data_IF_386628996237
#
_entry.id   IF_386628996237
#
_cell.length_a   1.000
_cell.length_b   1.000
_cell.length_c   1.000
_cell.angle_alpha   90.00
_cell.angle_beta   90.00
_cell.angle_gamma   90.00
#
_symmetry.space_group_name_H-M   'P 1'
#
loop_
_entity.id
_entity.type
_entity.pdbx_description
1 polymer ?
#
# COMPACT_ATOMS: atom_id res chain seq x y z
N UNK A 1 39.22 -19.15 42.08
CA UNK A 1 39.23 -19.54 40.87
C UNK A 1 37.85 -19.24 40.12
N UNK A 2 37.40 -18.27 39.42
CA UNK A 2 36.03 -17.26 39.11
C UNK A 2 35.00 -18.31 38.24
N UNK A 3 33.85 -18.11 38.51
CA UNK A 3 32.64 -18.53 37.71
C UNK A 3 32.64 -18.33 36.19
N UNK A 4 32.41 -18.83 34.88
CA UNK A 4 31.19 -17.94 34.40
C UNK A 4 30.38 -18.72 34.11
N UNK A 5 28.84 -17.54 34.47
CA UNK A 5 27.71 -17.83 33.69
C UNK A 5 27.50 -17.77 32.16
N UNK A 6 26.56 -19.06 32.27
CA UNK A 6 25.77 -19.43 30.79
C UNK A 6 24.85 -17.98 30.60
N UNK A 7 24.64 -17.13 29.32
CA UNK A 7 23.78 -16.29 29.17
C UNK A 7 23.57 -16.78 28.02
N UNK A 8 22.77 -17.65 27.56
CA UNK A 8 21.71 -17.43 26.77
C UNK A 8 20.45 -16.87 26.80
N UNK A 9 19.72 -16.18 26.03
CA UNK A 9 18.07 -15.56 25.52
C UNK A 9 18.20 -14.47 26.53
N UNK A 10 18.13 -13.86 25.16
CA UNK A 10 17.35 -12.66 25.34
C UNK A 10 17.68 -11.33 24.26
N UNK A 11 17.82 -11.69 23.26
CA UNK A 11 18.12 -10.94 21.81
C UNK A 11 17.29 -10.65 20.85
N UNK A 12 16.21 -12.18 20.97
CA UNK A 12 14.76 -12.36 19.97
C UNK A 12 13.71 -11.43 19.96
N UNK A 13 13.34 -11.02 21.74
CA UNK A 13 12.34 -10.67 21.58
C UNK A 13 12.11 -9.16 21.36
N UNK A 14 13.11 -8.15 21.11
CA UNK A 14 13.16 -6.75 20.74
C UNK A 14 13.00 -6.60 19.06
N UNK A 15 13.28 -7.45 18.32
CA UNK A 15 13.55 -7.58 17.14
C UNK A 15 12.02 -8.09 16.54
N UNK A 16 11.40 -9.07 17.05
CA UNK A 16 10.22 -9.41 16.86
C UNK A 16 8.62 -8.44 17.52
N UNK A 17 9.26 -7.65 18.07
CA UNK A 17 8.37 -6.66 18.61
C UNK A 17 8.30 -5.69 17.76
N UNK A 18 9.60 -5.08 17.34
CA UNK A 18 9.52 -4.19 16.70
C UNK A 18 8.81 -4.71 14.69
N UNK A 19 9.12 -5.81 14.37
CA UNK A 19 8.31 -6.04 13.29
C UNK A 19 7.11 -6.55 13.53
N UNK A 20 6.34 -6.76 14.70
CA UNK A 20 5.02 -7.12 14.71
C UNK A 20 4.22 -5.19 14.35
N UNK A 21 5.04 -4.24 14.94
CA UNK A 21 4.72 -3.02 15.07
C UNK A 21 5.19 -2.38 13.97
N UNK A 22 5.88 -2.73 12.99
CA UNK A 22 5.62 -2.34 11.70
C UNK A 22 4.63 -3.14 10.76
N UNK A 23 4.53 -4.62 10.77
CA UNK A 23 3.26 -5.08 10.28
C UNK A 23 1.90 -3.76 10.89
N UNK A 24 1.96 -3.87 11.99
CA UNK A 24 0.43 -3.73 12.54
C UNK A 24 0.45 -2.12 12.09
N UNK A 25 1.78 -1.10 11.80
CA UNK A 25 1.68 0.02 11.01
C UNK A 25 1.27 0.18 9.44
N UNK A 26 1.91 -0.70 8.63
CA UNK A 26 1.31 -0.72 7.37
C UNK A 26 0.54 -1.42 7.27
N UNK A 27 -0.56 -2.13 7.99
CA UNK A 27 -2.09 -2.47 8.45
C UNK A 27 -3.08 -1.58 8.32
N UNK A 28 -3.03 -0.40 9.47
CA UNK A 28 -3.46 0.56 9.60
C UNK A 28 -3.00 2.20 8.55
N UNK A 29 -2.08 2.04 7.85
CA UNK A 29 -1.96 3.05 6.97
C UNK A 29 -2.83 2.28 5.82
N UNK A 30 -3.32 1.08 5.73
CA UNK A 30 -3.66 0.73 4.17
C UNK A 30 -5.60 1.01 4.92
N UNK A 31 -6.23 0.00 6.24
CA UNK A 31 -6.95 0.44 6.46
C UNK A 31 -7.29 0.41 7.75
N UNK A 32 -7.20 2.17 7.68
CA UNK A 32 -7.61 2.40 9.53
C UNK A 32 -8.73 2.33 9.71
N UNK A 33 -9.85 2.01 9.11
CA UNK A 33 -11.06 1.61 9.16
C UNK A 33 -11.43 0.28 10.03
N UNK A 34 -10.55 -0.50 9.41
CA UNK A 34 -10.81 -2.19 10.03
C UNK A 34 -9.33 -2.64 10.90
N UNK A 35 -8.57 -1.31 10.54
CA UNK A 35 -7.44 -2.06 11.86
C UNK A 35 -6.91 -0.70 13.05
N UNK A 36 -6.67 -1.15 14.82
CA UNK A 36 -6.82 -0.25 15.44
C UNK A 36 -5.18 0.21 15.11
N UNK A 37 -4.82 1.73 15.39
CA UNK A 37 -3.18 2.50 15.30
C UNK A 37 -3.18 1.45 16.25
N UNK A 38 -1.63 1.46 16.27
CA UNK A 38 -0.32 0.07 17.10
C UNK A 38 0.14 1.19 18.20
N UNK A 39 0.37 1.14 19.17
CA UNK A 39 -0.28 1.64 20.71
C UNK A 39 1.42 2.72 20.80
N UNK A 40 0.78 3.75 21.36
CA UNK A 40 2.22 5.13 21.53
C UNK A 40 2.20 5.85 20.41
N UNK A 41 1.40 5.75 19.38
CA UNK A 41 1.38 6.54 17.56
C UNK A 41 0.60 7.74 18.05
N UNK A 42 0.80 9.15 17.69
CA UNK A 42 -0.06 10.03 17.71
C UNK A 42 -0.71 9.52 16.41
N UNK A 43 -2.57 9.48 16.65
CA UNK A 43 -3.30 10.16 15.40
C UNK A 43 -2.91 10.68 14.52
N UNK A 44 -2.29 11.87 14.33
CA UNK A 44 -2.39 13.37 13.86
C UNK A 44 -0.55 12.55 13.07
N UNK A 45 0.42 11.62 13.40
CA UNK A 45 1.33 11.33 12.69
C UNK A 45 1.12 10.27 11.67
N UNK A 46 -0.08 9.32 12.07
CA UNK A 46 -0.59 7.91 11.46
C UNK A 46 -1.42 8.83 10.50
N UNK A 47 -2.03 9.85 10.46
CA UNK A 47 -2.79 10.56 9.33
C UNK A 47 -1.52 10.96 7.89
N UNK A 48 -0.80 11.92 8.54
CA UNK A 48 0.39 12.60 7.06
C UNK A 48 0.95 10.86 6.89
N UNK A 49 1.13 10.08 7.68
CA UNK A 49 2.01 8.85 6.86
C UNK A 49 0.81 8.47 5.87
N UNK A 50 -0.05 8.24 6.47
CA UNK A 50 -1.30 7.33 5.42
C UNK A 50 -0.97 8.54 4.24
N UNK A 51 -1.32 10.33 4.13
CA UNK A 51 -1.21 10.96 3.11
C UNK A 51 -0.38 10.59 2.48
N UNK A 52 1.01 10.39 2.62
CA UNK A 52 2.28 10.57 2.07
C UNK A 52 2.25 9.26 1.23
N UNK A 53 1.76 8.05 1.99
CA UNK A 53 2.21 7.15 1.04
C UNK A 53 1.37 6.69 0.25
N UNK A 54 -0.25 6.97 0.30
CA UNK A 54 -1.23 7.52 -0.88
C UNK A 54 -0.70 8.53 -1.86
N UNK A 55 -0.53 9.33 -2.04
CA UNK A 55 0.37 10.36 -2.63
C UNK A 55 1.62 9.68 -3.54
N UNK A 56 2.20 8.98 -2.89
CA UNK A 56 3.24 8.23 -3.47
C UNK A 56 2.80 7.63 -4.73
N UNK A 57 2.23 6.53 -4.14
CA UNK A 57 1.19 5.26 -4.82
C UNK A 57 0.53 6.46 -5.95
N UNK A 58 -0.73 7.16 -5.50
CA UNK A 58 -1.27 7.79 -6.78
C UNK A 58 -0.23 8.59 -7.98
N UNK A 59 1.25 8.90 -7.32
CA UNK A 59 2.17 10.18 -8.11
C UNK A 59 2.90 8.59 -9.06
N UNK A 60 3.08 7.73 -8.71
CA UNK A 60 3.39 6.61 -9.71
C UNK A 60 2.85 6.38 -10.27
N UNK A 61 0.98 5.88 -10.42
CA UNK A 61 -0.02 5.41 -11.45
C UNK A 61 0.07 6.77 -12.05
N UNK A 62 0.11 8.15 -11.59
CA UNK A 62 0.24 9.24 -12.42
C UNK A 62 0.92 9.05 -13.76
N UNK A 63 2.02 8.68 -13.50
CA UNK A 63 3.42 8.67 -14.53
C UNK A 63 3.74 7.36 -15.13
N UNK A 64 2.96 5.90 -14.53
CA UNK A 64 2.77 5.13 -15.28
C UNK A 64 1.86 4.51 -16.18
N UNK A 65 0.52 5.22 -15.83
CA UNK A 65 -0.70 5.19 -16.75
C UNK A 65 -1.07 6.17 -16.93
N UNK A 66 -0.91 7.48 -17.69
CA UNK A 66 -1.06 8.65 -18.45
C UNK A 66 -2.24 9.00 -19.31
N UNK A 67 -2.06 7.93 -20.61
CA UNK A 67 -3.55 7.78 -21.36
C UNK A 67 -4.37 7.67 -20.77
N UNK A 68 -4.12 6.63 -19.68
CA UNK A 68 -5.63 5.72 -18.90
C UNK A 68 -6.44 6.61 -17.95
N UNK A 69 -5.52 7.92 -17.13
CA UNK A 69 -6.12 9.01 -16.48
C UNK A 69 -6.47 9.64 -17.70
N UNK A 70 -6.46 9.61 -18.63
CA UNK A 70 -7.32 10.93 -18.90
C UNK A 70 -8.71 10.42 -19.38
N UNK A 71 -8.87 8.67 -18.67
CA UNK A 71 -10.70 8.63 -19.46
C UNK A 71 -11.36 8.93 -18.42
N UNK A 72 -10.51 9.52 -17.23
CA UNK A 72 -10.83 9.82 -15.67
C UNK A 72 -10.86 11.52 -15.38
N UNK A 73 -12.14 11.70 -14.94
CA UNK A 73 -11.85 12.81 -14.24
C UNK A 73 -11.00 12.57 -13.01
N UNK A 74 -10.33 13.73 -12.35
CA UNK A 74 -9.66 13.84 -11.34
C UNK A 74 -9.94 12.88 -10.19
N UNK A 75 -11.27 13.37 -10.19
CA UNK A 75 -12.05 13.13 -8.68
C UNK A 75 -11.83 11.28 -8.82
N UNK A 76 -12.56 10.45 -10.06
CA UNK A 76 -12.67 9.31 -10.20
C UNK A 76 -11.64 9.11 -10.37
N UNK A 77 -10.71 8.87 -11.08
CA UNK A 77 -8.87 8.36 -10.92
C UNK A 77 -8.28 8.51 -9.44
N UNK A 78 -8.67 9.53 -8.69
CA UNK A 78 -8.15 9.63 -7.03
C UNK A 78 -8.68 8.39 -6.56
N UNK A 79 -10.58 7.98 -6.61
CA UNK A 79 -11.30 7.38 -6.33
C UNK A 79 -10.55 6.10 -6.50
N UNK A 80 -10.69 5.43 -7.73
CA UNK A 80 -10.08 4.33 -8.39
C UNK A 80 -8.65 4.21 -7.64
N UNK A 81 -7.65 4.83 -7.79
CA UNK A 81 -6.20 4.72 -6.99
C UNK A 81 -6.46 4.46 -5.31
N UNK A 82 -7.44 5.35 -4.44
CA UNK A 82 -8.07 4.83 -3.29
C UNK A 82 -8.19 3.74 -3.63
N UNK A 83 -9.04 3.11 -4.06
CA UNK A 83 -9.63 1.58 -4.28
C UNK A 83 -8.55 0.30 -4.47
N UNK A 84 -7.60 0.87 -5.34
CA UNK A 84 -6.60 0.05 -5.50
C UNK A 84 -5.54 0.14 -4.32
N UNK A 85 -5.07 1.34 -3.47
CA UNK A 85 -4.57 1.56 -2.57
C UNK A 85 -4.69 0.49 -1.19
N UNK A 86 -6.18 0.12 -1.19
CA UNK A 86 -6.43 -0.39 -0.24
C UNK A 86 -6.70 -1.88 -0.37
N UNK A 87 -6.94 -2.44 -1.28
CA UNK A 87 -6.38 -3.83 -2.48
C UNK A 87 -5.30 -4.55 -2.02
N UNK A 88 -4.27 -3.51 -2.81
CA UNK A 88 -2.77 -3.60 -2.78
C UNK A 88 -2.27 -4.13 -1.45
N UNK A 89 -1.98 -5.26 -1.50
CA UNK A 89 -1.29 -5.62 0.04
C UNK A 89 0.43 -5.17 -0.53
N UNK A 90 0.83 -3.99 0.59
CA UNK A 90 2.43 -3.72 0.26
C UNK A 90 3.20 -5.04 1.07
N UNK A 91 3.48 -6.36 0.10
CA UNK A 91 4.03 -7.44 0.13
C UNK A 91 5.52 -7.13 -0.11
N UNK A 92 5.53 -6.02 -0.38
CA UNK A 92 6.92 -5.95 -1.41
C UNK A 92 7.30 -4.73 -0.98
N UNK A 93 8.83 -4.21 -0.73
CA UNK A 93 9.21 -2.85 -0.90
C UNK A 93 8.90 -2.22 -2.81
N UNK A 94 9.20 -3.43 -3.52
CA UNK A 94 9.68 -2.90 -4.67
C UNK A 94 8.52 -1.94 -5.60
N UNK A 95 8.42 -0.80 -6.12
CA UNK A 95 7.76 0.11 -6.74
C UNK A 95 7.60 -0.67 -8.27
N UNK A 96 8.27 -1.55 -8.56
CA UNK A 96 8.46 -2.01 -9.93
C UNK A 96 6.48 -3.04 -9.78
N UNK A 97 6.50 -3.46 -8.66
CA UNK A 97 4.92 -4.54 -8.83
C UNK A 97 3.85 -3.71 -8.59
N UNK A 98 4.15 -2.31 -8.25
CA UNK A 98 2.98 -1.38 -8.21
C UNK A 98 1.92 -1.26 -9.75
N UNK A 99 2.46 -0.95 -10.74
CA UNK A 99 1.92 -1.20 -11.85
C UNK A 99 1.44 -2.50 -12.14
N UNK A 100 2.51 -3.52 -12.13
CA UNK A 100 1.72 -4.74 -12.46
C UNK A 100 0.84 -4.96 -11.64
N UNK A 101 0.55 -5.23 -10.70
CA UNK A 101 -0.26 -5.21 -9.33
C UNK A 101 -1.95 -4.33 -9.34
N UNK A 102 -1.75 -3.05 -10.00
CA UNK A 102 -2.45 -2.22 -10.59
C UNK A 102 -3.14 -2.56 -12.11
N UNK A 103 -2.43 -3.01 -12.73
CA UNK A 103 -3.28 -3.40 -14.41
C UNK A 103 -3.83 -4.98 -13.91
N UNK A 104 -3.05 -5.54 -12.98
CA UNK A 104 -4.18 -7.23 -12.22
C UNK A 104 -5.73 -6.60 -11.61
N UNK A 105 -5.41 -5.52 -10.89
CA UNK A 105 -6.61 -4.78 -10.11
C UNK A 105 -8.05 -4.03 -11.64
N UNK A 106 -6.85 -4.26 -11.87
CA UNK A 106 -7.87 -3.40 -13.13
C UNK A 106 -8.54 -4.66 -13.86
N UNK A 107 -8.27 -6.00 -13.83
CA UNK A 107 -8.63 -7.24 -14.92
C UNK A 107 -10.10 -7.34 -13.78
N UNK A 108 -10.43 -7.07 -12.58
CA UNK A 108 -11.33 -7.88 -11.63
C UNK A 108 -11.97 -6.69 -10.87
N UNK A 109 -11.45 -5.22 -11.79
CA UNK A 109 -12.25 -4.24 -11.30
C UNK A 109 -13.58 -4.40 -12.51
N UNK A 110 -14.67 -4.59 -11.78
CA UNK A 110 -16.07 -4.98 -12.93
C UNK A 110 -16.26 -3.54 -13.72
N UNK A 111 -16.59 -4.18 -14.93
CA UNK A 111 -16.94 -2.96 -15.68
C UNK A 111 -18.03 -1.85 -15.10
N UNK A 112 -17.88 -1.02 -14.51
CA UNK A 112 -18.88 0.12 -14.78
C UNK A 112 -19.24 0.57 -16.03
N UNK A 113 -20.58 0.85 -16.07
CA UNK A 113 -21.54 1.00 -16.92
C UNK A 113 -20.47 1.94 -17.49
N UNK A 114 -19.87 2.94 -17.11
CA UNK A 114 -18.97 4.01 -17.96
C UNK A 114 -17.36 3.73 -18.15
N UNK A 115 -17.32 2.46 -18.27
CA UNK A 115 -15.96 2.11 -18.60
C UNK A 115 -15.63 1.72 -19.85
N UNK A 116 -14.56 2.17 -20.59
CA UNK A 116 -14.26 1.63 -22.24
C UNK A 116 -13.75 0.13 -21.87
N UNK A 117 -14.55 -0.95 -22.90
CA UNK A 117 -14.59 -2.02 -23.31
C UNK A 117 -12.86 -2.20 -22.67
N UNK A 118 -12.00 -1.52 -23.21
CA UNK A 118 -10.59 -2.08 -23.69
C UNK A 118 -9.97 -1.07 -22.73
N UNK A 119 -9.90 -0.96 -21.44
CA UNK A 119 -9.10 -0.21 -20.07
C UNK A 119 -8.51 -0.91 -19.95
N UNK A 120 -8.42 -2.27 -19.69
CA UNK A 120 -7.21 -3.74 -19.40
C UNK A 120 -6.08 -3.75 -20.13
N UNK A 121 -6.46 -3.53 -21.84
CA UNK A 121 -5.68 -3.57 -23.21
C UNK A 121 -4.89 -2.11 -23.05
N UNK A 122 -5.74 -1.46 -22.46
CA UNK A 122 -4.66 0.11 -22.77
C UNK A 122 -3.93 -0.07 -21.57
N UNK A 123 -4.25 -0.36 -20.30
CA UNK A 123 -3.15 -0.56 -19.00
C UNK A 123 -2.30 -1.24 -19.40
N UNK A 124 -2.48 -2.45 -20.32
CA UNK A 124 -1.49 -3.36 -20.73
C UNK A 124 -0.24 -2.67 -21.57
N UNK A 125 -0.69 -1.72 -22.26
CA UNK A 125 -0.29 -1.18 -23.46
C UNK A 125 0.66 0.09 -22.63
N UNK A 126 0.26 0.48 -21.94
CA UNK A 126 1.30 1.81 -21.24
C UNK A 126 2.84 1.06 -19.81
N UNK A 127 2.12 0.17 -19.60
CA UNK A 127 3.23 -0.84 -18.92
C UNK A 127 3.91 -2.03 -19.37
#
# INVERSE_FOLDING_TARGET
>A
MSTKPSHSDNDNSNSDDFKQVQLQFAAYIRDPGSTPPPAGLEARRLKIYRELFFNNVKGFLDTAFPVLKTLYSDSNWTALARQFFRQYACHSPYFLHIAEQFVAFLKDYPPTDTGPAFLTELAHYEW
#
